data_IF_080929390416
#
_entry.id   IF_080929390416
#
_cell.length_a   1.000
_cell.length_b   1.000
_cell.length_c   1.000
_cell.angle_alpha   90.00
_cell.angle_beta   90.00
_cell.angle_gamma   90.00
#
_symmetry.space_group_name_H-M   'P 1'
#
loop_
_entity.id
_entity.type
_entity.pdbx_description
1 polymer ?
#
# COMPACT_ATOMS: atom_id res chain seq x y z
N UNK A 1 40.26 -27.10 20.66
CA UNK A 1 38.59 -27.08 21.17
C UNK A 1 38.50 -25.03 20.80
N UNK A 2 37.80 -25.14 19.47
CA UNK A 2 37.37 -23.58 18.98
C UNK A 2 35.99 -23.33 20.01
N UNK A 3 35.98 -21.54 20.09
CA UNK A 3 35.14 -21.34 20.65
C UNK A 3 34.00 -21.27 19.79
N UNK A 4 32.71 -21.59 20.24
CA UNK A 4 31.18 -21.35 18.93
C UNK A 4 30.35 -20.09 19.32
N UNK A 5 31.01 -19.00 19.58
CA UNK A 5 30.30 -17.97 20.40
C UNK A 5 29.43 -16.80 18.81
N UNK A 6 30.41 -16.50 17.64
CA UNK A 6 30.04 -15.51 16.81
C UNK A 6 29.48 -15.32 15.78
N UNK A 7 28.21 -16.58 15.74
CA UNK A 7 27.32 -17.16 14.90
C UNK A 7 25.70 -16.14 14.30
N UNK A 8 26.14 -15.71 16.21
CA UNK A 8 24.27 -15.36 16.54
C UNK A 8 23.57 -13.86 16.21
N UNK A 9 24.73 -13.46 15.62
CA UNK A 9 24.56 -11.94 15.46
C UNK A 9 24.12 -11.14 13.82
N UNK A 10 24.24 -12.26 13.41
CA UNK A 10 23.91 -11.80 11.43
C UNK A 10 22.37 -12.35 11.28
N UNK A 11 21.96 -13.17 12.07
CA UNK A 11 20.52 -13.87 11.94
C UNK A 11 19.23 -12.63 12.59
N UNK A 12 20.05 -11.54 12.93
CA UNK A 12 18.84 -10.67 13.44
C UNK A 12 18.42 -9.34 12.52
N UNK A 13 18.84 -9.34 11.84
CA UNK A 13 18.39 -8.30 10.38
C UNK A 13 17.49 -9.43 9.59
N UNK A 14 16.45 -9.08 10.59
CA UNK A 14 14.78 -10.04 10.79
C UNK A 14 14.23 -9.57 9.67
N UNK A 15 13.89 -10.70 9.09
CA UNK A 15 12.99 -10.39 7.78
C UNK A 15 12.02 -9.34 8.18
N UNK A 16 12.26 -8.28 7.23
CA UNK A 16 11.62 -6.83 7.45
C UNK A 16 9.82 -7.32 6.66
N UNK A 17 10.47 -7.83 6.21
CA UNK A 17 8.88 -8.87 5.86
C UNK A 17 8.21 -10.15 6.15
N UNK A 18 8.85 -10.16 7.49
CA UNK A 18 7.91 -11.16 8.83
C UNK A 18 6.60 -11.19 8.87
N UNK A 19 5.91 -12.22 8.90
CA UNK A 19 4.89 -12.00 9.35
C UNK A 19 4.72 -11.07 10.39
N UNK A 20 5.58 -11.54 12.07
CA UNK A 20 5.35 -10.11 13.22
C UNK A 20 6.06 -8.90 13.09
N UNK A 21 7.03 -8.55 11.63
CA UNK A 21 6.79 -7.66 11.28
C UNK A 21 5.83 -6.52 11.03
N UNK A 22 4.93 -7.02 10.17
CA UNK A 22 3.83 -6.75 9.09
C UNK A 22 2.70 -6.62 10.09
N UNK A 23 2.32 -7.69 11.21
CA UNK A 23 1.22 -7.76 12.03
C UNK A 23 1.62 -6.89 13.47
N UNK A 24 2.87 -6.27 13.32
CA UNK A 24 2.90 -5.05 14.28
C UNK A 24 2.96 -4.09 13.73
N UNK A 25 3.06 -3.55 12.48
CA UNK A 25 2.80 -2.71 11.48
C UNK A 25 1.51 -2.18 11.69
N UNK A 26 0.63 -2.91 11.25
CA UNK A 26 -1.04 -3.70 10.93
C UNK A 26 -1.73 -3.14 12.63
N UNK A 27 -0.77 -3.37 13.40
CA UNK A 27 -1.43 -2.84 14.51
C UNK A 27 -1.65 -1.44 14.71
N UNK A 28 -0.78 -0.54 14.25
CA UNK A 28 -0.15 0.67 14.63
C UNK A 28 -0.99 1.56 13.59
N UNK A 29 -1.80 0.49 12.39
CA UNK A 29 -2.18 1.12 11.42
C UNK A 29 -2.71 2.56 11.31
N UNK A 30 -3.64 3.30 12.35
CA UNK A 30 -4.67 4.57 12.78
C UNK A 30 -3.36 5.50 13.21
N UNK A 31 -2.09 5.25 13.69
CA UNK A 31 -1.44 6.17 13.91
C UNK A 31 -0.06 6.08 13.02
N UNK A 32 0.10 7.56 12.40
CA UNK A 32 1.05 7.82 11.56
C UNK A 32 2.69 8.05 12.26
N UNK A 33 2.28 8.44 13.42
CA UNK A 33 3.62 8.42 14.06
C UNK A 33 4.71 7.40 14.75
N UNK A 34 3.83 6.31 14.66
CA UNK A 34 3.73 5.23 15.15
C UNK A 34 4.45 4.01 13.87
N UNK A 35 3.53 4.43 13.03
CA UNK A 35 4.03 4.09 11.81
C UNK A 35 5.56 4.26 11.12
N UNK A 36 5.86 5.82 11.57
CA UNK A 36 6.75 6.58 11.43
C UNK A 36 7.94 5.73 11.79
N UNK A 37 8.13 5.41 13.13
CA UNK A 37 9.20 4.58 14.07
C UNK A 37 9.12 3.42 13.29
N UNK A 38 8.38 2.61 12.92
CA UNK A 38 8.41 1.52 12.48
C UNK A 38 9.29 0.55 11.51
N UNK A 39 10.25 -0.44 11.54
CA UNK A 39 11.29 -0.84 10.77
C UNK A 39 11.19 -0.56 9.23
N UNK A 40 9.21 -1.08 8.74
CA UNK A 40 9.14 -1.06 7.60
C UNK A 40 9.24 0.34 7.27
N UNK A 41 9.47 1.58 7.80
CA UNK A 41 9.09 2.76 7.24
C UNK A 41 10.92 3.34 6.37
N UNK A 42 11.57 2.44 6.87
CA UNK A 42 12.95 2.42 6.16
C UNK A 42 12.92 2.17 5.12
N UNK A 43 11.71 1.44 3.97
CA UNK A 43 11.75 0.75 2.57
C UNK A 43 12.15 2.38 1.96
N UNK A 44 12.87 1.65 0.63
CA UNK A 44 13.72 2.57 -0.28
C UNK A 44 12.44 3.29 -0.84
N UNK A 45 11.00 2.81 -1.39
CA UNK A 45 10.02 3.35 -2.00
C UNK A 45 9.39 4.36 -1.02
N UNK A 46 9.78 4.60 -0.16
CA UNK A 46 9.00 5.55 1.60
C UNK A 46 10.25 6.27 1.95
N UNK A 47 11.48 5.95 2.10
CA UNK A 47 12.12 6.69 2.55
C UNK A 47 13.18 7.94 2.40
N UNK A 48 12.73 8.11 0.96
CA UNK A 48 12.43 9.48 -0.09
C UNK A 48 12.58 10.95 0.96
N UNK A 49 13.61 11.40 1.43
CA UNK A 49 13.60 12.69 2.32
C UNK A 49 12.57 13.26 2.82
N UNK A 50 11.88 12.05 3.90
CA UNK A 50 10.57 12.86 3.95
C UNK A 50 9.94 12.61 5.33
N UNK A 51 9.41 13.81 5.63
CA UNK A 51 9.31 14.10 7.27
C UNK A 51 8.72 13.09 8.19
N UNK A 52 8.97 12.54 8.80
CA UNK A 52 8.71 11.19 10.18
C UNK A 52 7.12 10.82 9.62
N UNK A 53 6.28 12.19 9.72
CA UNK A 53 5.11 11.78 9.57
C UNK A 53 4.21 11.56 8.20
N UNK A 54 4.76 11.83 6.99
CA UNK A 54 4.98 11.89 5.89
C UNK A 54 5.37 10.21 5.73
N UNK A 55 6.35 10.06 5.99
CA UNK A 55 6.77 8.20 6.04
C UNK A 55 5.97 7.26 6.55
N UNK A 56 5.29 7.89 7.74
CA UNK A 56 4.02 7.02 8.53
C UNK A 56 2.61 7.19 7.56
N UNK A 57 2.69 7.59 6.75
CA UNK A 57 1.68 8.31 5.86
C UNK A 57 1.27 7.27 4.36
N UNK A 58 2.68 7.09 4.11
CA UNK A 58 3.61 6.50 3.11
C UNK A 58 3.62 4.74 3.15
N UNK A 59 3.93 4.62 4.40
CA UNK A 59 3.87 3.49 5.23
C UNK A 59 2.07 2.99 5.44
N UNK A 60 1.50 3.83 5.79
CA UNK A 60 -0.16 3.46 5.74
C UNK A 60 -0.95 3.20 4.64
N UNK A 61 -0.38 4.13 3.55
CA UNK A 61 -0.44 3.92 2.32
C UNK A 61 -0.21 2.75 1.46
N UNK A 62 1.04 1.91 1.43
CA UNK A 62 1.55 1.25 1.27
C UNK A 62 1.19 -0.31 1.43
N UNK A 63 0.54 -0.45 3.14
CA UNK A 63 -0.13 -1.47 3.84
C UNK A 63 -1.58 -1.37 3.22
N UNK A 64 -2.14 0.22 2.82
CA UNK A 64 -3.79 -0.22 2.07
C UNK A 64 -3.70 -0.80 1.07
N UNK A 65 -2.74 -0.46 -0.05
CA UNK A 65 -2.55 -0.58 -1.23
C UNK A 65 -2.19 -2.46 -1.23
N UNK A 66 -1.44 -2.64 -0.60
CA UNK A 66 -0.85 -3.97 -0.29
C UNK A 66 -2.52 -5.22 0.07
N UNK A 67 -3.17 -4.55 0.85
CA UNK A 67 -4.40 -5.38 1.46
C UNK A 67 -5.65 -5.63 0.14
N UNK A 68 -5.52 -3.83 -0.25
CA UNK A 68 -6.26 -3.96 -1.53
C UNK A 68 -6.18 -5.15 -3.03
N UNK A 69 -5.11 -5.20 -2.96
CA UNK A 69 -4.06 -6.13 -3.81
C UNK A 69 -4.88 -7.55 -3.87
N UNK A 70 -5.07 -7.43 -2.70
CA UNK A 70 -5.38 -9.31 -2.16
C UNK A 70 -7.04 -9.65 -2.74
N UNK A 71 -7.75 -8.64 -3.27
CA UNK A 71 -8.91 -8.64 -4.09
C UNK A 71 -9.00 -9.96 -5.05
N UNK A 72 -9.72 -10.59 -5.28
CA UNK A 72 -10.12 -11.37 -6.03
C UNK A 72 -10.11 -10.84 -7.60
N UNK A 73 -9.26 -10.72 -8.66
CA UNK A 73 -9.37 -10.12 -10.28
C UNK A 73 -11.11 -9.94 -10.48
N UNK A 74 -11.38 -11.11 -10.25
CA UNK A 74 -12.86 -10.66 -11.16
C UNK A 74 -14.16 -10.20 -10.35
N UNK A 75 -13.48 -9.61 -9.39
CA UNK A 75 -14.42 -8.80 -8.64
C UNK A 75 -13.82 -7.52 -7.87
N UNK A 76 -13.18 -6.56 -8.46
CA UNK A 76 -12.21 -5.55 -8.09
C UNK A 76 -13.42 -4.50 -7.55
N UNK A 77 -14.86 -4.51 -8.71
CA UNK A 77 -15.83 -2.95 -8.06
C UNK A 77 -16.93 -3.54 -6.75
N UNK A 78 -17.18 -5.07 -6.64
CA UNK A 78 -17.77 -5.39 -5.48
C UNK A 78 -17.75 -5.81 -4.48
N UNK A 79 -18.93 -5.06 -3.66
CA UNK A 79 -18.98 -5.58 -2.24
C UNK A 79 -18.07 -6.95 -1.57
N UNK A 80 -17.68 -7.04 -0.63
CA UNK A 80 -16.67 -8.26 -0.32
C UNK A 80 -17.47 -9.29 -0.05
N UNK A 81 -16.97 -10.65 -0.81
CA UNK A 81 -18.33 -11.94 -0.41
C UNK A 81 -17.43 -12.85 0.48
N UNK A 82 -17.91 -12.84 1.82
CA UNK A 82 -17.72 -13.22 2.79
C UNK A 82 -18.06 -15.15 3.01
N UNK A 83 -18.84 -15.62 1.89
CA UNK A 83 -18.86 -16.68 1.73
C UNK A 83 -18.07 -17.42 0.74
N UNK A 84 -17.12 -16.64 -0.41
CA UNK A 84 -15.95 -17.25 -1.29
C UNK A 84 -14.72 -16.92 -0.73
N UNK A 85 -14.32 -18.00 -0.16
CA UNK A 85 -13.17 -18.47 0.28
C UNK A 85 -11.92 -17.57 -0.40
N UNK A 86 -11.76 -17.22 -1.57
CA UNK A 86 -10.86 -16.44 -2.13
C UNK A 86 -10.67 -14.41 -1.49
N UNK A 87 -12.20 -14.42 -0.91
CA UNK A 87 -11.77 -12.98 -0.23
C UNK A 87 -11.77 -13.06 1.00
N UNK A 88 -11.27 -14.42 1.60
CA UNK A 88 -10.09 -14.09 3.13
C UNK A 88 -9.54 -13.60 3.20
N UNK A 89 -8.07 -13.35 2.32
CA UNK A 89 -7.18 -12.41 2.95
C UNK A 89 -7.78 -11.41 2.95
N UNK A 90 -8.24 -10.54 2.15
CA UNK A 90 -8.79 -9.21 1.84
C UNK A 90 -9.62 -9.04 3.40
N UNK A 91 -10.43 -9.60 3.18
CA UNK A 91 -11.56 -9.62 4.82
C UNK A 91 -10.69 -10.17 5.96
N UNK A 92 -9.99 -10.76 5.96
CA UNK A 92 -9.41 -10.81 7.62
C UNK A 92 -8.56 -9.70 7.85
N UNK A 93 -7.84 -9.06 6.78
CA UNK A 93 -6.82 -8.11 6.88
C UNK A 93 -7.82 -6.84 7.17
N UNK A 94 -8.73 -6.31 6.45
CA UNK A 94 -9.43 -5.22 6.09
C UNK A 94 -10.53 -5.03 7.64
N UNK A 95 -10.78 -5.71 7.46
CA UNK A 95 -11.91 -6.27 9.21
C UNK A 95 -11.01 -6.00 10.48
N UNK A 96 -9.88 -6.97 10.12
CA UNK A 96 -9.39 -6.84 11.94
C UNK A 96 -8.69 -5.69 11.81
N UNK A 97 -7.42 -5.16 11.02
CA UNK A 97 -7.01 -4.32 11.32
C UNK A 97 -7.02 -2.63 10.54
N UNK A 98 -8.29 -2.65 10.05
CA UNK A 98 -8.54 -1.10 9.34
C UNK A 98 -10.14 -0.89 10.46
N UNK A 99 -11.10 -2.02 9.95
CA UNK A 99 -12.03 -1.50 10.99
C UNK A 99 -12.32 -1.89 12.13
N UNK A 100 -11.31 -2.68 12.56
CA UNK A 100 -10.94 -2.62 14.55
C UNK A 100 -11.69 -4.24 14.91
N UNK A 101 -12.35 -5.11 13.83
CA UNK A 101 -13.20 -6.03 14.46
C UNK A 101 -12.53 -6.77 14.76
N UNK A 102 -12.98 -7.67 15.97
CA UNK A 102 -12.41 -8.79 17.26
C UNK A 102 -12.08 -9.82 16.05
N UNK A 103 -11.18 -10.28 16.34
CA UNK A 103 -11.14 -12.15 15.60
C UNK A 103 -11.74 -13.32 15.50
N UNK A 104 -12.79 -13.24 17.26
CA UNK A 104 -13.62 -14.33 17.05
C UNK A 104 -15.09 -14.25 16.53
N UNK A 105 -15.39 -12.71 16.25
CA UNK A 105 -15.85 -12.14 15.39
C UNK A 105 -16.40 -12.30 13.85
N UNK A 106 -15.10 -12.10 13.40
CA UNK A 106 -14.87 -12.57 12.07
C UNK A 106 -14.41 -13.78 11.45
N UNK A 107 -14.27 -14.91 12.81
CA UNK A 107 -13.86 -16.05 12.63
C UNK A 107 -15.55 -16.48 12.22
N UNK A 108 -16.46 -16.33 13.36
CA UNK A 108 -18.02 -16.37 13.04
C UNK A 108 -18.44 -16.25 11.63
N UNK A 109 -18.14 -14.63 11.30
CA UNK A 109 -18.82 -14.26 10.03
C UNK A 109 -18.59 -15.19 8.89
N UNK A 110 -17.27 -15.41 8.81
CA UNK A 110 -16.16 -16.47 7.73
C UNK A 110 -16.76 -17.87 7.73
N UNK A 111 -17.54 -18.39 8.97
CA UNK A 111 -17.73 -19.86 8.92
C UNK A 111 -16.17 -20.54 9.55
N UNK A 112 -15.53 -20.14 10.08
CA UNK A 112 -14.51 -20.51 10.46
C UNK A 112 -13.90 -21.30 11.94
N UNK A 113 -13.63 -22.11 12.21
CA UNK A 113 -13.46 -22.25 13.56
C UNK A 113 -11.51 -21.89 13.67
N UNK A 114 -11.67 -21.64 15.03
CA UNK A 114 -10.25 -20.54 15.55
C UNK A 114 -9.44 -20.93 14.77
N UNK A 115 -8.82 -21.92 14.93
CA UNK A 115 -7.56 -22.87 13.74
C UNK A 115 -7.61 -22.48 12.62
N UNK A 116 -8.39 -22.60 11.98
CA UNK A 116 -8.16 -22.49 10.27
C UNK A 116 -8.02 -20.67 10.60
N UNK A 117 -9.00 -19.95 11.13
CA UNK A 117 -9.36 -18.19 10.79
C UNK A 117 -7.50 -18.10 11.06
N UNK A 118 -6.64 -18.71 12.41
CA UNK A 118 -5.27 -17.92 12.79
C UNK A 118 -4.34 -18.81 11.32
N UNK A 119 -4.69 -19.78 10.33
CA UNK A 119 -3.90 -20.05 9.40
C UNK A 119 -4.41 -19.52 8.35
N UNK A 120 -5.40 -18.96 7.94
CA UNK A 120 -6.06 -17.60 7.08
C UNK A 120 -5.08 -16.88 7.16
N UNK A 121 -5.39 -15.95 8.54
CA UNK A 121 -4.66 -14.86 8.90
C UNK A 121 -3.18 -14.84 8.54
N UNK A 122 -2.29 -16.14 8.87
CA UNK A 122 -0.87 -16.16 8.65
C UNK A 122 -1.31 -15.99 7.37
N UNK A 123 -1.25 -16.98 6.25
CA UNK A 123 -1.46 -17.14 4.94
C UNK A 123 -1.85 -15.17 4.33
N UNK A 124 -3.17 -14.58 5.03
CA UNK A 124 -2.85 -12.99 4.30
C UNK A 124 -1.71 -12.21 4.41
N UNK A 125 -1.30 -12.72 6.35
CA UNK A 125 -0.07 -12.09 6.29
C UNK A 125 1.36 -12.26 5.24
N UNK A 126 1.96 -12.85 4.88
CA UNK A 126 2.47 -13.76 4.18
C UNK A 126 2.63 -13.13 3.02
N UNK A 127 1.06 -13.56 2.26
CA UNK A 127 0.64 -12.50 0.76
C UNK A 127 1.15 -10.91 1.13
N UNK A 128 0.54 -10.57 1.89
CA UNK A 128 1.08 -8.99 1.89
C UNK A 128 2.41 -8.66 2.16
N UNK A 129 3.43 -9.35 2.70
CA UNK A 129 4.82 -9.51 3.27
C UNK A 129 5.28 -9.34 1.76
N UNK A 130 4.98 -10.78 0.73
CA UNK A 130 5.52 -10.98 -0.93
C UNK A 130 5.16 -9.45 -1.21
N UNK A 131 3.84 -8.96 -1.50
CA UNK A 131 3.75 -7.80 -2.57
C UNK A 131 4.38 -6.18 -1.38
N UNK A 132 4.44 -6.43 -0.28
CA UNK A 132 5.43 -5.56 -0.15
C UNK A 132 7.31 -5.26 -0.80
N UNK A 133 7.40 -6.75 -0.38
CA UNK A 133 9.11 -7.02 -1.39
C UNK A 133 8.83 -7.40 -2.84
N UNK A 134 7.83 -7.54 -3.45
CA UNK A 134 7.96 -6.92 -5.01
C UNK A 134 8.07 -5.70 -5.26
N UNK A 135 7.28 -4.72 -4.24
CA UNK A 135 7.13 -3.21 -4.50
C UNK A 135 8.48 -2.64 -4.09
N UNK A 136 9.31 -3.24 -2.75
CA UNK A 136 10.62 -2.51 -2.65
C UNK A 136 11.23 -2.89 -3.36
N UNK A 137 11.21 -3.89 -4.62
CA UNK A 137 12.24 -4.85 -5.72
C UNK A 137 11.91 -3.93 -7.00
N UNK A 138 10.86 -3.55 -7.13
CA UNK A 138 10.48 -2.61 -8.43
C UNK A 138 10.78 -0.88 -8.33
N UNK A 139 10.92 -0.52 -6.59
CA UNK A 139 11.37 0.70 -6.72
C UNK A 139 12.81 0.66 -6.75
N UNK A 140 13.30 0.02 -5.86
CA UNK A 140 15.19 0.06 -6.23
C UNK A 140 15.00 -0.17 -7.49
N UNK A 141 14.74 -1.01 -8.58
CA UNK A 141 15.20 -1.28 -9.82
C UNK A 141 15.09 -0.03 -9.85
N UNK A 142 14.43 1.36 -10.21
CA UNK A 142 14.31 2.11 -11.26
C UNK A 142 15.07 3.54 -9.98
N UNK A 143 14.97 3.62 -8.87
CA UNK A 143 15.98 4.10 -8.05
C UNK A 143 17.38 4.03 -8.27
N UNK A 144 18.21 2.48 -8.89
CA UNK A 144 19.28 2.19 -9.50
C UNK A 144 19.49 2.54 -11.30
N UNK A 145 19.54 3.92 -11.47
CA UNK A 145 20.06 4.50 -12.98
C UNK A 145 21.38 3.86 -13.04
N UNK A 146 21.19 2.77 -14.08
CA UNK A 146 22.34 1.68 -14.81
C UNK A 146 23.20 2.84 -15.14
N UNK A 147 24.47 3.24 -14.90
CA UNK A 147 25.43 3.91 -15.44
C UNK A 147 25.98 3.48 -16.87
N UNK A 148 25.43 2.90 -17.55
CA UNK A 148 25.57 2.07 -18.91
C UNK A 148 25.11 2.38 -20.28
N UNK A 149 24.40 3.69 -20.27
CA UNK A 149 23.95 4.49 -22.22
C UNK A 149 24.17 5.44 -21.83
N UNK A 150 25.26 6.07 -21.17
CA UNK A 150 26.06 7.48 -21.18
C UNK A 150 27.02 7.32 -22.36
N UNK A 151 27.02 6.72 -23.17
CA UNK A 151 28.47 6.57 -24.35
C UNK A 151 27.94 6.18 -25.51
N UNK A 152 28.31 7.25 -26.68
CA UNK A 152 27.60 7.21 -27.83
C UNK A 152 26.51 7.41 -28.52
N UNK A 153 25.92 8.53 -28.74
CA UNK A 153 26.12 9.72 -29.91
C UNK A 153 25.84 10.75 -29.73
N UNK A 154 26.94 11.90 -29.55
CA UNK A 154 26.89 13.20 -30.19
C UNK A 154 27.05 13.03 -31.50
N UNK A 155 26.09 13.93 -32.64
CA UNK A 155 26.10 14.45 -33.56
C UNK A 155 24.93 14.52 -34.84
N UNK A 156 23.71 15.20 -34.02
CA UNK A 156 23.35 15.88 -35.65
C UNK A 156 22.79 17.46 -35.18
N UNK A 157 23.70 18.10 -35.54
CA UNK A 157 22.94 19.96 -35.44
C UNK A 157 21.74 19.85 -36.28
N UNK A 158 20.53 20.34 -35.35
CA UNK A 158 19.27 20.82 -36.05
C UNK A 158 19.30 22.43 -36.60
N UNK A 159 18.82 23.04 -37.53
CA UNK A 159 19.18 24.57 -38.01
C UNK A 159 17.84 24.84 -36.97
N UNK A 160 18.39 26.19 -35.93
CA UNK A 160 16.99 26.88 -35.52
C UNK A 160 16.64 27.61 -36.77
N UNK A 161 15.32 27.18 -37.12
CA UNK A 161 14.75 28.23 -37.77
C UNK A 161 13.40 28.67 -37.22
N UNK A 162 13.01 30.05 -36.98
CA UNK A 162 12.72 30.49 -36.29
C UNK A 162 11.10 30.73 -37.18
N UNK A 163 10.43 30.65 -36.65
CA UNK A 163 8.83 32.16 -36.56
C UNK A 163 8.06 31.80 -35.73
N UNK A 164 7.21 32.56 -34.96
CA UNK A 164 5.84 33.45 -34.79
C UNK A 164 4.68 32.70 -35.38
N UNK A 165 3.35 32.82 -34.59
CA UNK A 165 2.26 33.49 -34.20
C UNK A 165 1.68 33.42 -33.28
N UNK A 166 1.31 34.53 -32.61
CA UNK A 166 0.48 34.30 -31.13
C UNK A 166 -0.45 34.41 -32.22
N UNK A 167 -1.83 33.82 -31.65
CA UNK A 167 -2.98 34.90 -31.62
C UNK A 167 -3.68 34.64 -30.01
N UNK A 168 -3.57 35.71 -29.07
CA UNK A 168 -4.77 36.40 -28.17
C UNK A 168 -6.23 35.54 -28.09
N UNK A 169 -6.16 35.92 -26.89
CA UNK A 169 -8.09 35.59 -26.75
C UNK A 169 -8.96 34.29 -26.73
N UNK A 170 -9.28 33.85 -25.60
CA UNK A 170 -10.60 33.59 -25.45
C UNK A 170 -11.24 33.84 -24.21
N UNK A 171 -11.45 34.72 -23.80
CA UNK A 171 -12.54 35.12 -22.62
C UNK A 171 -13.82 34.73 -22.39
N UNK A 172 -13.78 33.76 -21.37
CA UNK A 172 -15.82 33.92 -21.08
C UNK A 172 -16.09 32.58 -20.90
N UNK A 173 -16.51 31.83 -19.70
CA UNK A 173 -17.29 30.66 -19.63
C UNK A 173 -17.31 30.38 -17.97
N UNK A 174 -17.74 31.41 -16.93
CA UNK A 174 -18.93 31.04 -16.19
C UNK A 174 -19.79 30.76 -16.25
N UNK A 175 -19.95 29.45 -15.37
CA UNK A 175 -21.25 28.91 -15.75
C UNK A 175 -21.15 28.22 -14.22
N UNK A 176 -22.59 29.15 -13.20
CA UNK A 176 -22.43 28.86 -11.77
C UNK A 176 -23.76 27.92 -12.28
N UNK A 177 -23.56 26.51 -11.54
CA UNK A 177 -25.10 25.97 -11.71
C UNK A 177 -25.36 25.67 -10.08
N UNK A 178 -26.16 26.45 -10.09
CA UNK A 178 -26.73 25.96 -8.54
C UNK A 178 -28.14 25.05 -8.61
N UNK A 179 -27.69 23.86 -8.21
CA UNK A 179 -28.70 22.86 -8.22
C UNK A 179 -29.36 22.01 -6.68
N UNK A 180 -30.27 22.99 -6.92
CA UNK A 180 -31.06 22.77 -5.94
C UNK A 180 -32.34 21.99 -5.96
N UNK A 181 -31.72 20.71 -4.54
CA UNK A 181 -33.29 20.34 -4.39
C UNK A 181 -33.01 19.29 -3.13
N UNK A 182 -33.99 19.99 -1.78
CA UNK A 182 -34.88 19.54 -1.92
C UNK A 182 -35.04 18.25 -1.86
N UNK A 183 -35.39 17.72 -0.53
CA UNK A 183 -36.39 16.17 -0.88
C UNK A 183 -37.03 16.08 0.94
N UNK A 184 -37.68 16.69 1.16
CA UNK A 184 -38.26 16.23 1.97
C UNK A 184 -39.06 15.05 2.11
N UNK A 185 -39.63 14.08 3.60
CA UNK A 185 -40.19 12.97 3.70
C UNK A 185 -39.56 11.95 4.22
N UNK A 186 -39.84 11.55 5.92
CA UNK A 186 -41.05 11.05 5.88
C UNK A 186 -41.20 10.64 7.61
N UNK A 187 -41.44 11.14 8.56
CA UNK A 187 -42.02 10.67 9.51
C UNK A 187 -43.41 10.14 9.42
N UNK A 188 -43.36 8.91 10.03
CA UNK A 188 -44.80 8.26 9.99
C UNK A 188 -44.65 7.41 11.71
N UNK A 189 -45.42 8.30 12.31
CA UNK A 189 -46.41 7.43 13.35
C UNK A 189 -45.76 6.58 14.27
#
# INVERSE_FOLDING_TARGET
MPPKSQQKVSEKKQDLFSRNAIRDALKRFHSASQLADHPLASLASIALDNADTQRGLLLREALRAGIESQRPKSDVSGPPNFGEKRWRPYIILSEQYIANRKPDYLADALGLVRGTFHQEQARALEMLGEHLREREAAYSAIAKPAPSDMTLVLSSSVPFLARRARPSRWWGGRVYSTRSSNNSSRAVR
#
